data_IF_006798240221
#
_entry.id   IF_006798240221
#
_cell.length_a   1.000
_cell.length_b   1.000
_cell.length_c   1.000
_cell.angle_alpha   90.00
_cell.angle_beta   90.00
_cell.angle_gamma   90.00
#
_symmetry.space_group_name_H-M   'P 1'
#
loop_
_entity.id
_entity.type
_entity.pdbx_description
1 polymer ?
#
# COMPACT_ATOMS: atom_id res chain seq x y z
N UNK A 1 0.88 20.27 -50.99
CA UNK A 1 1.51 18.99 -50.03
C UNK A 1 2.24 19.36 -48.70
N UNK A 2 3.17 20.20 -49.48
CA UNK A 2 4.39 21.00 -48.35
C UNK A 2 3.85 21.46 -47.16
N UNK A 3 2.81 22.73 -47.38
CA UNK A 3 2.37 22.52 -45.87
C UNK A 3 1.60 21.82 -44.87
N UNK A 4 0.48 20.87 -45.40
CA UNK A 4 -0.18 19.46 -44.77
C UNK A 4 1.16 19.06 -44.16
N UNK A 5 2.18 18.25 -44.56
CA UNK A 5 3.49 17.81 -44.47
C UNK A 5 3.92 18.57 -43.06
N UNK A 6 4.32 20.31 -43.00
CA UNK A 6 4.84 20.69 -41.99
C UNK A 6 3.43 20.93 -40.94
N UNK A 7 2.49 21.19 -41.01
CA UNK A 7 1.60 21.32 -40.07
C UNK A 7 1.45 19.42 -39.11
N UNK A 8 1.43 18.41 -39.65
CA UNK A 8 1.29 17.32 -39.45
C UNK A 8 2.83 17.38 -38.26
N UNK A 9 3.82 17.16 -38.94
CA UNK A 9 5.57 17.12 -37.93
C UNK A 9 5.42 18.25 -37.10
N UNK A 10 4.67 19.53 -36.98
CA UNK A 10 4.82 20.06 -35.76
C UNK A 10 3.63 19.83 -34.92
N UNK A 11 2.72 19.20 -35.18
CA UNK A 11 1.47 18.76 -34.25
C UNK A 11 2.08 17.22 -33.69
N UNK A 12 2.97 16.45 -34.55
CA UNK A 12 3.65 15.72 -33.82
C UNK A 12 4.86 15.82 -32.99
N UNK A 13 5.64 16.96 -32.95
CA UNK A 13 6.10 17.14 -31.97
C UNK A 13 5.67 18.10 -30.46
N UNK A 14 4.53 18.80 -30.96
CA UNK A 14 3.80 19.20 -29.37
C UNK A 14 3.22 18.45 -29.03
N UNK A 15 2.38 16.67 -29.47
CA UNK A 15 2.27 16.23 -28.66
C UNK A 15 3.31 15.06 -28.38
N UNK A 16 4.51 14.86 -28.57
CA UNK A 16 5.53 14.01 -27.91
C UNK A 16 5.85 15.78 -26.88
N UNK A 17 6.00 16.40 -26.72
CA UNK A 17 6.21 17.10 -26.19
C UNK A 17 5.41 17.41 -24.66
N UNK A 18 4.05 17.29 -24.89
CA UNK A 18 3.35 17.09 -23.93
C UNK A 18 3.26 16.04 -23.08
N UNK A 19 4.13 14.84 -23.48
CA UNK A 19 4.18 13.46 -22.66
C UNK A 19 5.37 13.68 -22.01
N UNK A 20 6.08 14.33 -22.51
CA UNK A 20 7.24 14.66 -21.76
C UNK A 20 7.38 15.06 -20.60
N UNK A 21 6.35 16.13 -20.47
CA UNK A 21 6.17 16.93 -19.37
C UNK A 21 4.62 16.60 -18.49
N UNK A 22 4.40 15.60 -19.12
CA UNK A 22 3.04 14.93 -18.25
C UNK A 22 3.73 13.78 -17.08
N UNK A 23 4.68 13.26 -17.38
CA UNK A 23 5.12 12.47 -16.66
C UNK A 23 5.75 13.34 -15.33
N UNK A 24 5.34 13.96 -14.69
CA UNK A 24 5.40 14.05 -13.36
C UNK A 24 5.58 13.30 -12.34
N UNK A 25 6.73 12.73 -12.39
CA UNK A 25 8.03 11.84 -11.48
C UNK A 25 8.48 13.32 -10.53
N UNK A 26 6.92 13.37 -9.84
CA UNK A 26 7.82 14.35 -8.46
C UNK A 26 8.81 13.77 -8.21
N UNK A 27 10.05 14.56 -8.09
CA UNK A 27 11.49 14.14 -7.48
C UNK A 27 10.74 14.23 -6.18
N UNK A 28 10.80 12.99 -5.38
CA UNK A 28 10.57 12.81 -4.05
C UNK A 28 12.05 13.58 -3.54
N UNK A 29 11.29 14.25 -2.59
CA UNK A 29 11.98 15.35 -1.72
C UNK A 29 12.31 14.21 -0.33
N UNK A 30 13.67 14.06 -0.36
CA UNK A 30 14.61 13.40 0.70
C UNK A 30 13.71 13.85 1.81
N UNK A 31 12.45 13.49 2.25
CA UNK A 31 12.25 14.57 3.07
C UNK A 31 10.90 13.36 3.88
N UNK A 32 10.97 12.31 3.03
CA UNK A 32 9.46 11.42 3.31
C UNK A 32 10.21 9.81 3.63
N UNK A 33 11.08 9.65 4.68
CA UNK A 33 11.80 8.33 4.74
C UNK A 33 11.35 7.18 5.00
N UNK A 34 11.58 6.24 4.26
CA UNK A 34 10.69 4.97 4.81
C UNK A 34 10.66 4.43 6.12
N UNK A 35 9.34 4.26 6.30
CA UNK A 35 8.97 3.59 7.75
C UNK A 35 10.21 2.89 8.41
N UNK A 36 10.45 2.67 9.74
CA UNK A 36 11.22 1.74 10.42
C UNK A 36 10.48 0.36 10.17
N UNK A 37 11.36 -0.96 10.56
CA UNK A 37 11.42 -2.06 10.03
C UNK A 37 10.35 -2.73 9.22
N UNK A 38 10.08 -1.79 7.89
CA UNK A 38 9.99 -2.07 6.73
C UNK A 38 10.87 -2.90 5.85
N UNK A 39 12.08 -2.24 5.80
CA UNK A 39 13.76 -3.10 5.30
C UNK A 39 14.15 -4.00 6.25
N UNK A 40 14.22 -5.06 5.94
CA UNK A 40 15.30 -6.03 7.11
C UNK A 40 16.77 -6.05 6.45
N UNK A 41 17.30 -5.43 7.34
CA UNK A 41 19.05 -5.36 6.56
C UNK A 41 19.60 -6.95 6.21
N UNK A 42 18.69 -8.00 6.69
CA UNK A 42 19.09 -9.36 6.80
C UNK A 42 18.95 -10.26 5.19
N UNK A 43 17.73 -9.65 4.37
CA UNK A 43 17.46 -10.03 2.67
C UNK A 43 18.12 -9.24 1.68
N UNK A 44 19.16 -8.79 1.89
CA UNK A 44 19.93 -8.93 0.28
C UNK A 44 19.17 -7.89 -0.15
N UNK A 45 17.67 -7.39 -0.13
CA UNK A 45 17.57 -6.03 -0.70
C UNK A 45 18.00 -4.56 -0.24
N UNK A 46 18.69 -4.07 -1.89
CA UNK A 46 19.82 -2.65 -1.68
C UNK A 46 18.70 -2.01 -1.18
N UNK A 47 19.28 -1.61 -0.10
CA UNK A 47 18.24 0.08 0.16
C UNK A 47 18.05 1.10 -0.85
N UNK A 48 18.60 0.99 -1.63
CA UNK A 48 17.73 1.69 -2.66
C UNK A 48 16.67 1.21 -3.26
N UNK A 49 17.15 -0.07 -3.74
CA UNK A 49 15.46 -0.68 -3.98
C UNK A 49 13.85 -0.46 -3.03
N UNK A 50 14.23 -0.43 -1.59
CA UNK A 50 13.30 0.21 -0.93
C UNK A 50 12.67 1.67 -0.78
N UNK A 51 13.92 2.08 -1.43
CA UNK A 51 13.93 3.71 -1.59
C UNK A 51 12.36 4.53 -2.54
N UNK A 52 12.97 3.85 -3.66
CA UNK A 52 12.64 3.66 -4.89
C UNK A 52 11.08 2.84 -5.30
N UNK A 53 10.79 1.86 -4.12
CA UNK A 53 9.52 1.48 -3.83
C UNK A 53 8.78 2.23 -2.97
N UNK A 54 8.89 2.67 -2.18
CA UNK A 54 8.49 3.52 -1.45
C UNK A 54 8.17 4.61 -2.22
N UNK A 55 9.17 5.73 -2.60
CA UNK A 55 8.86 6.61 -3.69
C UNK A 55 7.78 6.25 -4.67
N UNK A 56 7.52 5.60 -5.17
CA UNK A 56 6.19 5.24 -5.98
C UNK A 56 5.13 4.76 -4.86
N UNK A 57 4.91 5.28 -4.31
CA UNK A 57 3.59 5.28 -3.00
C UNK A 57 3.19 6.26 -2.67
N UNK A 58 1.70 6.43 -3.59
CA UNK A 58 0.59 7.42 -3.03
C UNK A 58 0.80 8.11 -1.70
N UNK A 59 -0.17 9.20 -1.25
CA UNK A 59 -0.22 9.36 0.21
C UNK A 59 -0.85 8.96 1.04
N UNK A 60 -1.64 8.20 0.21
CA UNK A 60 -2.47 7.52 0.69
C UNK A 60 -2.07 6.39 1.21
N UNK A 61 -1.08 5.49 0.43
CA UNK A 61 -0.77 4.07 0.29
C UNK A 61 0.58 4.40 1.58
N UNK A 62 1.04 5.20 1.78
CA UNK A 62 1.98 5.99 2.55
C UNK A 62 1.42 6.06 4.18
N UNK A 63 0.27 6.37 3.92
CA UNK A 63 -0.71 6.84 5.38
C UNK A 63 -0.66 5.52 5.92
N UNK A 64 -1.56 4.49 5.54
CA UNK A 64 -2.14 2.99 5.75
C UNK A 64 -0.76 2.43 6.57
N UNK A 65 0.58 2.98 5.65
CA UNK A 65 1.47 1.78 5.91
C UNK A 65 2.32 2.06 7.30
N UNK A 66 2.36 3.67 7.73
CA UNK A 66 2.85 4.15 8.68
C UNK A 66 2.28 4.31 10.06
N UNK A 67 0.83 4.14 9.68
CA UNK A 67 -0.21 4.47 11.11
C UNK A 67 -0.43 2.90 11.62
N UNK A 68 -0.02 1.80 10.92
CA UNK A 68 0.21 0.42 11.63
C UNK A 68 1.49 0.05 12.22
N UNK A 69 1.44 -1.09 13.45
CA UNK A 69 2.44 -0.97 14.24
C UNK A 69 3.54 -1.93 13.22
N UNK A 70 4.64 -2.06 13.58
CA UNK A 70 5.56 -2.81 12.62
C UNK A 70 5.23 -4.00 12.01
N UNK A 71 4.57 -4.55 13.06
CA UNK A 71 4.40 -6.41 12.65
C UNK A 71 2.92 -6.66 11.98
N UNK A 72 2.15 -5.04 11.64
CA UNK A 72 1.19 -5.21 10.82
C UNK A 72 1.67 -4.21 9.12
N UNK A 73 2.56 -3.41 9.14
CA UNK A 73 2.84 -3.11 8.08
C UNK A 73 2.75 -3.74 6.86
N UNK A 74 3.08 -5.04 7.01
CA UNK A 74 3.26 -6.00 5.88
C UNK A 74 1.93 -5.90 5.09
N UNK A 75 0.75 -5.77 5.71
CA UNK A 75 -1.11 -5.91 5.16
C UNK A 75 -1.36 -4.56 4.38
N UNK A 76 -1.33 -3.33 4.56
CA UNK A 76 -0.87 -2.53 3.65
C UNK A 76 -0.14 -2.49 2.17
N UNK A 77 0.91 -2.95 2.42
CA UNK A 77 1.95 -3.92 1.42
C UNK A 77 1.11 -4.38 0.80
N UNK A 78 0.59 -5.97 1.27
CA UNK A 78 0.43 -7.04 0.54
C UNK A 78 -1.24 -6.46 -0.58
N UNK A 79 -2.11 -5.58 0.55
CA UNK A 79 -2.86 -4.88 -0.60
C UNK A 79 -2.74 -3.95 -1.87
N UNK A 80 -2.03 -3.30 -1.45
CA UNK A 80 -1.16 -2.67 -2.50
C UNK A 80 -0.33 -3.51 -4.04
N UNK A 81 0.25 -4.41 -3.35
CA UNK A 81 0.69 -5.51 -4.33
C UNK A 81 -0.29 -6.05 -5.24
N UNK A 82 -1.66 -6.35 -4.64
CA UNK A 82 -2.70 -6.76 -5.23
C UNK A 82 -3.44 -5.97 -6.03
N UNK A 83 -2.80 -4.87 -6.12
CA UNK A 83 -4.13 -3.60 -6.65
C UNK A 83 -5.41 -3.65 -5.86
N UNK A 84 -5.72 -3.89 -4.74
CA UNK A 84 -6.54 -4.04 -4.02
C UNK A 84 -7.46 -2.10 -4.80
N UNK A 85 -8.57 -2.50 -5.02
CA UNK A 85 -9.29 -0.79 -5.33
C UNK A 85 -9.78 -0.29 -4.34
N UNK A 86 -10.08 -0.94 -2.91
CA UNK A 86 -10.53 -0.20 -1.80
C UNK A 86 -9.29 -0.46 -0.35
N UNK A 87 -8.21 -0.46 -0.81
CA UNK A 87 -7.12 -0.42 -0.11
C UNK A 87 -7.80 0.04 1.54
N UNK A 88 -8.15 1.11 1.75
CA UNK A 88 -8.55 0.83 3.24
C UNK A 88 -9.66 -0.34 3.71
N UNK A 89 -10.59 -0.97 2.81
CA UNK A 89 -11.31 -2.09 3.45
C UNK A 89 -10.47 -3.12 3.35
N UNK A 90 -9.66 -3.47 2.78
CA UNK A 90 -8.89 -4.69 2.43
C UNK A 90 -7.66 -4.32 3.85
N UNK A 91 -7.28 -3.45 3.93
CA UNK A 91 -6.20 -3.21 5.13
C UNK A 91 -7.31 -3.51 6.50
N UNK A 92 -8.40 -2.71 6.49
CA UNK A 92 -8.76 -2.63 7.40
C UNK A 92 -9.19 -4.67 7.97
N UNK A 93 -9.88 -5.21 7.11
CA UNK A 93 -9.88 -6.42 7.03
C UNK A 93 -8.34 -7.37 7.27
N UNK A 94 -7.19 -6.93 6.55
CA UNK A 94 -6.41 -7.73 7.19
C UNK A 94 -6.09 -7.99 8.14
N UNK A 95 -6.17 -6.32 8.91
CA UNK A 95 -5.55 -5.85 10.45
C UNK A 95 -6.85 -7.11 11.23
N UNK A 96 -7.93 -7.04 11.20
CA UNK A 96 -9.05 -7.27 11.79
C UNK A 96 -8.63 -9.49 11.64
N UNK A 97 -8.22 -10.13 10.26
CA UNK A 97 -7.55 -11.13 10.63
C UNK A 97 -6.22 -11.29 11.63
N UNK A 98 -6.05 -10.66 10.98
CA UNK A 98 -4.02 -10.64 11.87
C UNK A 98 -4.30 -10.90 13.47
N UNK A 99 -5.07 -9.62 14.01
CA UNK A 99 -5.40 -9.50 15.37
C UNK A 99 -6.13 -10.34 15.86
N UNK A 100 -7.24 -11.28 15.26
CA UNK A 100 -8.17 -11.86 15.40
C UNK A 100 -7.22 -13.65 15.31
N UNK A 101 -6.70 -13.62 14.45
CA UNK A 101 -5.40 -14.83 14.42
C UNK A 101 -4.62 -15.12 15.90
N UNK A 102 -4.29 -13.84 16.03
CA UNK A 102 -2.84 -13.66 17.27
C UNK A 102 -3.32 -13.99 18.89
N UNK A 103 -5.05 -13.25 18.74
CA UNK A 103 -5.94 -13.46 19.94
C UNK A 103 -5.99 -14.94 20.33
N UNK A 104 -6.60 -15.29 18.93
CA UNK A 104 -7.44 -16.71 19.51
C UNK A 104 -6.00 -17.89 19.33
N UNK A 105 -4.88 -17.67 18.78
CA UNK A 105 -3.74 -18.63 19.23
C UNK A 105 -3.31 -18.13 20.54
N UNK A 106 -3.27 -16.93 21.58
CA UNK A 106 -2.51 -16.89 22.55
C UNK A 106 -3.82 -17.48 23.49
N UNK A 107 -5.23 -17.85 23.39
CA UNK A 107 -6.13 -18.63 24.23
C UNK A 107 -5.98 -20.22 23.85
N UNK A 108 -4.81 -20.06 23.29
CA UNK A 108 -4.41 -21.93 22.99
C UNK A 108 -5.30 -22.87 22.04
N UNK A 109 -6.11 -22.04 21.55
CA UNK A 109 -7.22 -22.80 20.33
C UNK A 109 -6.09 -22.94 18.86
N UNK A 110 -5.70 -24.45 18.47
CA UNK A 110 -4.91 -25.09 17.51
C UNK A 110 -5.92 -23.49 16.05
N UNK A 111 -4.60 -23.66 15.46
CA UNK A 111 -4.99 -22.99 14.14
C UNK A 111 -5.64 -23.74 13.42
N UNK A 112 -6.65 -22.89 12.50
CA UNK A 112 -7.91 -23.56 11.97
C UNK A 112 -8.63 -24.55 12.60
N UNK A 113 -9.07 -24.73 13.71
CA UNK A 113 -9.81 -25.62 14.94
C UNK A 113 -10.96 -24.85 14.63
N UNK A 114 -12.20 -25.85 15.00
CA UNK A 114 -13.80 -25.24 14.91
C UNK A 114 -13.79 -23.92 15.89
N UNK A 115 -13.05 -23.93 17.13
CA UNK A 115 -13.01 -23.12 18.25
C UNK A 115 -12.07 -22.39 17.87
N UNK A 116 -10.87 -22.26 17.26
CA UNK A 116 -10.03 -21.70 16.56
C UNK A 116 -11.26 -20.16 15.79
N UNK A 117 -11.91 -20.76 14.45
CA UNK A 117 -12.55 -20.09 13.87
C UNK A 117 -14.08 -19.42 14.50
N UNK A 118 -14.44 -20.07 15.64
CA UNK A 118 -15.69 -19.29 16.22
C UNK A 118 -14.98 -18.08 16.98
N UNK A 119 -14.33 -18.68 17.67
CA UNK A 119 -12.77 -17.21 18.79
C UNK A 119 -13.23 -16.04 17.64
N UNK A 120 -12.13 -16.48 16.45
CA UNK A 120 -12.32 -15.05 15.33
C UNK A 120 -13.23 -14.07 14.94
N UNK A 121 -14.58 -15.21 14.77
CA UNK A 121 -15.96 -14.68 14.60
C UNK A 121 -16.61 -13.66 15.56
N UNK A 122 -15.69 -14.17 17.03
CA UNK A 122 -16.33 -13.29 18.19
C UNK A 122 -15.47 -12.03 18.11
N UNK A 123 -14.12 -12.12 18.13
CA UNK A 123 -13.10 -11.26 18.13
C UNK A 123 -13.41 -9.86 16.73
N UNK A 124 -13.55 -10.45 15.82
CA UNK A 124 -14.46 -9.53 14.55
C UNK A 124 -16.01 -8.76 14.75
N UNK A 125 -16.34 -9.06 15.76
CA UNK A 125 -17.81 -8.12 16.32
C UNK A 125 -17.57 -7.10 16.82
N UNK A 126 -16.64 -7.31 18.01
CA UNK A 126 -16.00 -6.12 19.03
C UNK A 126 -14.84 -5.69 18.32
N UNK A 127 -14.35 -5.76 16.81
CA UNK A 127 -12.92 -5.26 16.48
C UNK A 127 -13.18 -3.98 15.87
N UNK A 128 -12.14 -2.80 16.20
CA UNK A 128 -12.56 -1.43 15.75
C UNK A 128 -11.28 -1.12 14.86
N UNK A 129 -11.66 -0.96 13.47
CA UNK A 129 -10.91 -0.70 12.49
C UNK A 129 -9.93 0.23 12.66
N UNK A 130 -8.71 0.34 12.29
CA UNK A 130 -7.66 1.29 12.26
C UNK A 130 -7.61 2.39 11.41
N UNK A 131 -8.17 2.11 10.33
CA UNK A 131 -8.62 3.55 9.59
C UNK A 131 -10.22 3.35 9.31
N UNK A 132 -11.10 4.32 10.08
CA UNK A 132 -12.42 4.46 9.68
C UNK A 132 -12.82 5.29 8.67
N UNK A 133 -13.81 4.71 8.25
CA UNK A 133 -14.90 5.37 6.87
C UNK A 133 -14.60 6.68 7.51
N UNK A 134 -14.29 7.69 6.66
CA UNK A 134 -14.82 9.29 6.61
C UNK A 134 -16.40 9.52 6.28
N UNK A 135 -16.77 9.25 7.77
CA UNK A 135 -18.39 9.65 7.11
C UNK A 135 -18.70 11.32 6.92
N UNK A 136 -18.71 11.80 5.47
CA UNK A 136 -18.64 13.40 5.43
C UNK A 136 -19.52 13.60 5.96
#
# INVERSE_FOLDING_TARGET
MKILVRSCLAFGLALTGIFFFANGSEAQSASDPIPDCINSETNGTRPADGIAWWGRRTAEQKKYIRELPCNERYIPMVCIFLWDPDLRGCTNKGVAEYRADKECTRQGYELLSAEHVACKERFKKTFVPPFPSTTS
#
